data_IF_926865010644
#
_entry.id   IF_926865010644
#
_cell.length_a   1.000
_cell.length_b   1.000
_cell.length_c   1.000
_cell.angle_alpha   90.00
_cell.angle_beta   90.00
_cell.angle_gamma   90.00
#
_symmetry.space_group_name_H-M   'P 1'
#
loop_
_entity.id
_entity.type
_entity.pdbx_description
1 polymer ?
#
# COMPACT_ATOMS: atom_id res chain seq x y z
N UNK A 1 -14.79 9.62 13.63
CA UNK A 1 -14.85 9.27 12.17
C UNK A 1 -15.22 8.00 12.17
N UNK A 2 -16.93 8.15 11.57
CA UNK A 2 -17.46 6.89 10.73
C UNK A 2 -17.20 6.45 9.12
N UNK A 3 -16.70 5.36 9.31
CA UNK A 3 -16.84 5.04 8.09
C UNK A 3 -17.76 4.10 7.53
N UNK A 4 -18.64 4.25 6.52
CA UNK A 4 -19.68 3.77 5.92
C UNK A 4 -19.44 2.54 5.70
N UNK A 5 -20.10 1.44 6.39
CA UNK A 5 -20.30 0.00 5.81
C UNK A 5 -20.31 -0.44 4.45
N UNK A 6 -20.94 0.21 3.72
CA UNK A 6 -20.80 0.28 2.27
C UNK A 6 -19.84 0.31 1.80
N UNK A 7 -18.82 1.02 2.21
CA UNK A 7 -17.43 1.50 1.57
C UNK A 7 -16.70 -0.66 1.42
N UNK A 8 -17.10 -1.02 2.15
CA UNK A 8 -16.58 -2.49 1.85
C UNK A 8 -17.29 -4.08 1.47
N UNK A 9 -16.62 -4.63 1.02
CA UNK A 9 -17.03 -6.16 0.69
C UNK A 9 -15.92 -6.87 0.81
N UNK A 10 -16.53 -8.63 0.89
CA UNK A 10 -15.44 -9.20 0.98
C UNK A 10 -15.28 -10.08 -0.47
N UNK A 11 -14.04 -10.15 -0.70
CA UNK A 11 -13.68 -10.54 -2.01
C UNK A 11 -12.48 -11.72 -2.02
N UNK A 12 -11.84 -12.61 -2.61
CA UNK A 12 -10.61 -12.84 -3.18
C UNK A 12 -9.93 -12.65 -3.00
N UNK A 13 -8.71 -12.28 -2.55
CA UNK A 13 -7.52 -11.53 -3.02
C UNK A 13 -7.17 -11.71 -4.85
N UNK A 14 -6.81 -12.56 -5.56
CA UNK A 14 -6.85 -12.99 -6.79
C UNK A 14 -8.25 -12.49 -7.58
N UNK A 15 -9.27 -11.76 -7.03
CA UNK A 15 -10.18 -11.09 -8.00
C UNK A 15 -9.73 -9.62 -7.68
N UNK A 16 -9.00 -9.09 -7.00
CA UNK A 16 -8.68 -7.83 -6.64
C UNK A 16 -7.34 -7.46 -7.72
N UNK A 17 -7.43 -5.58 -8.02
CA UNK A 17 -6.82 -5.22 -9.13
C UNK A 17 -5.18 -5.13 -8.05
N UNK A 18 -4.49 -4.71 -8.64
CA UNK A 18 -3.09 -3.88 -7.83
C UNK A 18 -3.59 -2.39 -7.73
N UNK A 19 -2.96 -2.71 -6.39
CA UNK A 19 -3.37 -1.13 -5.65
C UNK A 19 -4.68 -0.99 -4.76
N UNK A 20 -5.61 -2.09 -4.66
CA UNK A 20 -6.36 -2.28 -3.57
C UNK A 20 -5.56 -2.71 -2.33
N UNK A 21 -6.52 -1.64 -1.48
CA UNK A 21 -5.77 -2.35 0.20
C UNK A 21 -7.28 -3.32 0.99
N UNK A 22 -6.43 -4.34 1.59
CA UNK A 22 -7.36 -5.37 2.20
C UNK A 22 -7.21 -5.39 3.19
N UNK A 23 -7.66 -6.26 3.82
CA UNK A 23 -7.45 -6.75 5.20
C UNK A 23 -7.73 -7.80 5.74
N UNK A 24 -6.73 -8.64 5.72
CA UNK A 24 -6.08 -10.16 5.93
C UNK A 24 -5.86 -10.25 7.24
N UNK A 25 -6.30 -11.40 7.57
CA UNK A 25 -6.88 -11.28 9.56
C UNK A 25 -6.89 -10.14 10.14
N UNK A 26 -5.82 -9.62 10.75
CA UNK A 26 -5.55 -8.53 11.46
C UNK A 26 -4.92 -7.19 10.92
N UNK A 27 -4.27 -7.22 9.65
CA UNK A 27 -3.48 -6.76 8.92
C UNK A 27 -3.62 -6.20 7.55
N UNK A 28 -4.17 -4.74 7.99
CA UNK A 28 -4.04 -4.10 6.33
C UNK A 28 -2.61 -4.25 5.09
N UNK A 29 -3.27 -4.84 4.07
CA UNK A 29 -2.25 -5.14 3.03
C UNK A 29 -2.15 -4.30 1.83
N UNK A 30 -1.72 -4.02 0.99
CA UNK A 30 -2.06 -3.07 -0.42
C UNK A 30 -1.38 -4.38 -1.21
N UNK A 31 -2.32 -4.84 -1.92
CA UNK A 31 -2.01 -5.95 -3.25
C UNK A 31 -1.30 -5.19 -4.65
N UNK A 32 -0.20 -5.68 -4.46
CA UNK A 32 1.02 -4.64 -5.13
C UNK A 32 0.76 -6.68 -6.95
N UNK A 33 2.03 -5.88 -7.40
CA UNK A 33 2.31 -6.96 -8.74
C UNK A 33 3.96 -6.55 -8.40
N UNK A 34 4.55 -7.64 -8.11
CA UNK A 34 5.76 -8.24 -8.12
C UNK A 34 6.44 -8.53 -9.25
N UNK A 35 7.50 -8.02 -10.31
CA UNK A 35 7.94 -8.72 -11.50
C UNK A 35 9.55 -8.07 -11.62
N UNK A 36 10.06 -8.68 -10.49
CA UNK A 36 11.34 -8.05 -10.12
C UNK A 36 12.30 -9.44 -10.52
N UNK A 37 11.71 -10.40 -10.02
CA UNK A 37 12.33 -11.89 -9.91
C UNK A 37 11.65 -12.88 -11.23
N UNK A 38 10.22 -12.84 -11.28
CA UNK A 38 9.69 -13.74 -12.55
C UNK A 38 9.18 -13.19 -13.86
N UNK A 39 9.73 -14.20 -14.17
CA UNK A 39 9.48 -13.72 -16.32
C UNK A 39 7.60 -13.20 -16.17
N UNK A 40 6.64 -13.77 -15.47
CA UNK A 40 5.66 -13.27 -15.44
C UNK A 40 5.30 -12.70 -14.44
N UNK A 41 4.29 -11.24 -14.41
CA UNK A 41 4.01 -10.25 -13.23
C UNK A 41 3.47 -11.36 -12.00
N UNK A 42 3.61 -10.84 -10.87
CA UNK A 42 2.96 -12.30 -9.44
C UNK A 42 2.49 -11.42 -8.88
N UNK A 43 1.04 -11.50 -8.15
CA UNK A 43 0.23 -10.92 -6.77
C UNK A 43 1.40 -11.05 -5.60
N UNK A 44 1.78 -10.35 -5.18
CA UNK A 44 1.93 -10.09 -3.61
C UNK A 44 1.10 -9.10 -2.40
N UNK A 45 1.34 -9.92 -1.49
CA UNK A 45 0.75 -8.28 -0.62
C UNK A 45 1.88 -7.87 0.30
N UNK A 46 2.14 -6.24 -0.28
CA UNK A 46 2.40 -5.63 1.04
C UNK A 46 1.90 -5.41 2.46
N UNK A 47 2.52 -5.60 3.45
CA UNK A 47 2.26 -5.39 4.83
C UNK A 47 2.06 -4.10 5.14
N UNK A 48 1.04 -3.07 5.85
CA UNK A 48 0.75 -1.64 5.61
C UNK A 48 0.89 -1.71 7.03
N UNK A 49 0.77 -2.60 8.17
CA UNK A 49 0.62 -2.69 9.53
C UNK A 49 0.56 -3.63 9.98
N UNK A 50 0.77 -3.53 11.54
CA UNK A 50 1.45 -4.84 12.66
C UNK A 50 2.66 -5.21 12.38
N UNK A 51 3.00 -6.26 12.98
CA UNK A 51 4.42 -6.78 13.44
C UNK A 51 5.09 -7.26 11.77
N UNK A 52 4.68 -7.48 11.06
CA UNK A 52 5.54 -7.41 9.36
C UNK A 52 5.10 -6.43 8.61
N UNK A 53 5.26 -5.23 8.85
CA UNK A 53 5.23 -3.78 8.81
C UNK A 53 6.01 -3.89 7.59
N UNK A 54 5.29 -3.47 6.06
CA UNK A 54 6.60 -3.68 5.12
C UNK A 54 7.20 -5.13 4.37
N UNK A 55 6.98 -5.83 4.73
CA UNK A 55 7.20 -7.11 4.10
C UNK A 55 6.51 -7.61 2.67
N UNK A 56 6.62 -8.22 2.15
CA UNK A 56 6.13 -8.48 0.92
C UNK A 56 5.62 -10.22 1.17
N UNK A 57 4.66 -10.76 0.48
CA UNK A 57 4.28 -11.56 0.80
C UNK A 57 3.32 -12.73 -0.51
N UNK A 58 4.08 -13.38 -1.49
CA UNK A 58 3.26 -14.11 -2.48
C UNK A 58 1.77 -14.58 -1.74
N UNK A 59 0.92 -14.34 -3.19
CA UNK A 59 -0.44 -14.33 -2.82
C UNK A 59 -0.84 -15.93 -3.29
N UNK A 60 -0.75 -16.39 -2.13
CA UNK A 60 -1.37 -18.43 -2.85
C UNK A 60 -2.70 -18.74 -3.30
N UNK A 61 -2.40 -19.50 -3.76
CA UNK A 61 -3.24 -20.39 -4.34
C UNK A 61 -4.31 -21.14 -2.51
N UNK A 62 -5.19 -20.64 -2.63
CA UNK A 62 -6.67 -21.14 -1.81
C UNK A 62 -6.25 -19.83 0.00
N UNK A 63 -6.20 -19.09 -0.96
CA UNK A 63 -6.27 -18.11 0.38
C UNK A 63 -7.60 -17.32 0.48
N UNK A 64 -8.32 -17.25 1.88
CA UNK A 64 -9.90 -16.78 2.20
C UNK A 64 -10.33 -15.66 1.52
N UNK A 65 -11.37 -15.31 1.17
CA UNK A 65 -11.89 -14.06 1.54
C UNK A 65 -11.39 -13.03 2.03
N UNK A 66 -11.17 -11.41 1.95
CA UNK A 66 -10.74 -10.44 2.42
C UNK A 66 -11.83 -9.63 2.63
N UNK A 67 -11.71 -8.64 3.39
CA UNK A 67 -12.61 -7.42 3.56
C UNK A 67 -11.45 -6.27 2.78
N UNK A 68 -12.10 -5.73 1.71
CA UNK A 68 -11.77 -4.75 0.97
C UNK A 68 -12.57 -3.46 0.41
N UNK A 69 -12.07 -3.02 -0.41
CA UNK A 69 -13.27 -1.49 -0.47
C UNK A 69 -13.87 -2.18 -1.46
N UNK A 70 -15.28 -1.54 -1.97
CA UNK A 70 -16.83 -1.86 -2.62
C UNK A 70 -16.16 -0.65 -3.67
N UNK A 71 -16.71 -1.50 -5.11
CA UNK A 71 -16.78 -0.55 -6.12
C UNK A 71 -18.01 0.07 -5.76
N UNK A 72 -18.14 1.77 -6.18
CA UNK A 72 -16.79 2.56 -6.43
C UNK A 72 -15.87 3.26 -6.12
N UNK A 73 -15.79 2.77 -4.60
CA UNK A 73 -14.93 3.43 -3.62
C UNK A 73 -13.38 2.92 -3.53
N UNK A 74 -12.59 4.30 -3.63
CA UNK A 74 -11.18 4.08 -3.82
C UNK A 74 -10.31 4.78 -2.67
N UNK A 75 -9.37 4.51 -2.45
CA UNK A 75 -8.55 5.22 -1.39
C UNK A 75 -7.04 6.00 -2.04
N UNK A 76 -6.92 7.04 -1.10
CA UNK A 76 -5.91 7.78 -1.05
C UNK A 76 -4.95 7.56 -0.28
N UNK A 77 -3.70 7.85 -0.20
CA UNK A 77 -3.03 8.37 1.17
C UNK A 77 -2.70 9.49 1.51
N UNK A 78 -2.92 9.90 2.93
CA UNK A 78 -2.68 10.94 3.83
C UNK A 78 -2.44 11.17 4.44
N UNK A 79 -1.33 12.15 4.74
CA UNK A 79 -0.79 12.60 5.87
C UNK A 79 -1.20 14.15 6.96
N UNK A 80 -1.35 13.90 7.96
CA UNK A 80 -1.78 15.05 8.89
C UNK A 80 -0.76 15.95 8.51
N UNK A 81 -2.10 17.45 8.62
CA UNK A 81 -1.72 18.42 8.26
C UNK A 81 -0.73 18.98 9.54
N UNK A 82 0.33 19.54 8.64
CA UNK A 82 1.93 20.10 9.66
C UNK A 82 2.58 19.23 10.23
N UNK A 83 2.42 17.83 9.54
CA UNK A 83 3.98 17.01 9.66
C UNK A 83 4.84 17.05 8.72
N UNK A 84 5.78 17.32 8.82
CA UNK A 84 7.05 17.52 7.97
C UNK A 84 7.14 16.34 7.64
N UNK A 85 7.66 15.61 6.13
CA UNK A 85 8.52 14.78 5.97
C UNK A 85 10.24 14.77 6.89
N UNK A 86 10.73 13.78 6.46
CA UNK A 86 11.84 12.90 7.39
C UNK A 86 12.68 12.46 6.50
N UNK A 87 13.77 12.16 6.52
CA UNK A 87 14.75 11.84 5.77
C UNK A 87 15.32 10.65 6.30
N UNK A 88 15.48 10.61 7.94
CA UNK A 88 16.39 9.38 8.74
C UNK A 88 15.08 8.38 9.00
N UNK A 89 14.03 7.65 8.63
CA UNK A 89 12.89 6.92 8.63
C UNK A 89 13.60 5.16 8.37
N UNK A 90 12.94 4.30 9.10
CA UNK A 90 12.74 3.04 8.60
C UNK A 90 12.04 3.13 6.96
N UNK A 91 13.16 2.56 6.26
CA UNK A 91 12.34 2.68 4.72
C UNK A 91 11.19 1.82 4.61
N UNK A 92 10.97 1.03 5.31
CA UNK A 92 9.72 -0.27 4.92
C UNK A 92 8.49 0.60 5.25
N UNK A 93 7.73 0.49 4.62
CA UNK A 93 5.82 0.69 4.84
C UNK A 93 5.97 2.34 4.84
N UNK A 94 7.00 3.13 4.57
CA UNK A 94 6.75 4.75 4.73
C UNK A 94 5.88 5.13 3.42
N UNK A 95 5.52 6.48 3.48
CA UNK A 95 4.95 6.35 2.48
C UNK A 95 6.31 7.99 1.79
N UNK A 96 6.90 7.47 0.78
CA UNK A 96 7.98 8.23 0.33
C UNK A 96 7.27 9.23 -0.94
N UNK A 97 7.72 10.70 -0.71
CA UNK A 97 7.35 10.94 -2.24
C UNK A 97 8.35 11.26 -3.20
N UNK A 98 8.23 10.37 -4.29
CA UNK A 98 9.12 10.28 -5.57
C UNK A 98 8.93 11.22 -6.82
N UNK A 99 9.74 11.16 -7.75
CA UNK A 99 9.28 12.45 -8.92
C UNK A 99 7.98 11.92 -9.64
N UNK A 100 7.54 10.52 -9.90
CA UNK A 100 6.80 9.93 -10.09
C UNK A 100 5.15 9.72 -9.30
N UNK A 101 5.62 10.26 -8.36
CA UNK A 101 4.38 10.43 -7.25
C UNK A 101 4.66 9.25 -5.70
N UNK A 102 3.40 9.93 -5.21
CA UNK A 102 3.88 8.94 -3.32
C UNK A 102 3.87 7.31 -3.97
N UNK A 103 4.98 6.99 -3.11
CA UNK A 103 4.73 5.25 -3.50
C UNK A 103 5.32 4.61 -1.47
N UNK A 104 5.09 3.57 -1.52
CA UNK A 104 5.34 2.85 -0.50
C UNK A 104 6.60 1.63 -0.76
N UNK A 105 7.37 2.07 0.20
CA UNK A 105 8.71 0.83 0.26
C UNK A 105 8.44 -0.24 1.06
N UNK A 106 8.77 -1.60 0.23
CA UNK A 106 8.31 -2.50 0.76
C UNK A 106 10.03 -3.24 0.68
N UNK A 107 9.78 -4.54 1.50
CA UNK A 107 11.18 -5.32 1.51
C UNK A 107 10.86 -6.30 1.11
N UNK A 108 12.21 -7.74 0.81
CA UNK A 108 11.77 -8.85 0.19
C UNK A 108 12.32 -9.69 1.71
N UNK A 109 11.94 -10.82 1.50
CA UNK A 109 12.30 -12.15 2.58
C UNK A 109 13.61 -12.02 2.56
N UNK A 110 14.40 -12.41 3.55
CA UNK A 110 16.18 -12.16 3.44
C UNK A 110 16.35 -14.10 2.97
N UNK A 111 15.22 -14.97 2.59
CA UNK A 111 15.12 -16.01 2.35
C UNK A 111 15.60 -16.17 0.70
N UNK A 112 15.60 -14.79 0.08
CA UNK A 112 16.09 -14.60 -1.33
C UNK A 112 17.39 -13.86 -1.42
N UNK A 113 18.07 -13.20 -0.29
CA UNK A 113 19.58 -12.68 -0.48
C UNK A 113 19.84 -11.49 0.32
N UNK A 114 20.73 -10.73 0.73
CA UNK A 114 20.32 -9.71 0.78
C UNK A 114 18.96 -9.01 0.55
N UNK A 115 18.04 -8.36 1.78
CA UNK A 115 16.46 -8.43 1.07
C UNK A 115 16.29 -6.91 0.80
N UNK A 116 16.26 -7.12 -0.78
CA UNK A 116 15.85 -6.06 -1.46
C UNK A 116 15.14 -4.96 -1.59
N UNK A 117 15.34 -3.51 -1.13
CA UNK A 117 14.13 -3.17 -0.80
C UNK A 117 13.65 -2.53 -2.30
N UNK A 118 12.04 -2.61 -2.55
CA UNK A 118 11.44 -2.39 -3.40
C UNK A 118 10.49 -0.70 -3.07
N UNK A 119 9.70 -0.72 -4.24
CA UNK A 119 8.92 0.32 -3.98
C UNK A 119 7.50 0.35 -5.18
N UNK A 120 6.71 0.75 -4.57
CA UNK A 120 5.20 0.22 -5.00
C UNK A 120 4.39 1.86 -5.31
N UNK A 121 3.73 2.08 -6.37
CA UNK A 121 2.55 2.97 -6.58
C UNK A 121 1.32 2.97 -5.77
N UNK A 122 0.55 3.85 -5.62
CA UNK A 122 -0.62 3.44 -5.07
C UNK A 122 -1.62 2.74 -6.14
N UNK A 123 -1.02 2.94 -7.33
CA UNK A 123 -1.41 1.59 -7.80
C UNK A 123 -1.19 0.02 -8.11
N UNK A 124 -0.28 -0.20 -7.13
CA UNK A 124 0.32 -1.12 -6.71
C UNK A 124 1.39 -1.50 -7.98
N UNK A 125 1.42 -0.98 -8.61
CA UNK A 125 2.96 -1.03 -9.63
C UNK A 125 4.42 -1.09 -8.85
N UNK A 126 4.99 -1.72 -9.59
CA UNK A 126 6.48 -1.56 -8.83
C UNK A 126 7.00 -0.35 -9.32
N UNK A 127 8.19 0.03 -9.09
CA UNK A 127 8.58 1.92 -9.64
C UNK A 127 10.33 1.54 -9.79
N UNK A 128 10.80 1.53 -10.64
CA UNK A 128 12.36 1.29 -11.24
C UNK A 128 12.77 2.07 -10.06
N UNK A 129 12.58 3.14 -9.59
CA UNK A 129 12.86 4.19 -9.29
C UNK A 129 12.94 4.20 -7.44
N UNK A 130 13.69 2.86 -7.36
CA UNK A 130 13.51 2.62 -5.54
C UNK A 130 14.19 4.14 -4.85
N UNK A 131 13.25 5.15 -4.17
CA UNK A 131 13.93 6.28 -3.79
C UNK A 131 15.37 6.08 -3.00
N UNK A 132 16.15 6.48 -3.84
CA UNK A 132 17.42 6.49 -3.12
C UNK A 132 18.63 7.50 -2.36
N UNK A 133 18.47 7.79 -1.04
CA UNK A 133 19.24 9.22 -0.58
C UNK A 133 18.20 9.79 0.45
N UNK A 134 18.27 10.75 0.43
CA UNK A 134 17.69 11.77 0.98
C UNK A 134 16.25 11.94 0.35
N UNK A 135 15.31 11.11 0.34
CA UNK A 135 13.96 11.35 0.25
C UNK A 135 13.15 11.66 1.12
N UNK A 136 11.81 12.49 0.94
CA UNK A 136 11.03 12.86 1.57
C UNK A 136 10.25 11.81 2.27
N UNK A 137 9.90 11.50 3.07
CA UNK A 137 9.48 10.08 3.80
C UNK A 137 8.35 10.61 5.13
N UNK A 138 7.45 10.19 4.91
CA UNK A 138 6.09 9.74 6.21
C UNK A 138 6.20 8.31 6.94
N UNK A 139 6.70 8.95 8.03
CA UNK A 139 6.35 7.40 8.88
C UNK A 139 5.40 7.20 9.16
N UNK A 140 4.60 8.25 9.74
CA UNK A 140 3.11 8.36 9.94
C UNK A 140 2.32 8.45 8.61
N UNK A 141 1.20 7.75 8.07
CA UNK A 141 0.96 8.18 7.41
C UNK A 141 -0.99 7.49 7.20
N UNK A 142 -2.05 7.70 7.10
CA UNK A 142 -2.96 7.14 6.80
C UNK A 142 -3.81 7.40 5.79
N UNK A 143 -4.40 5.95 5.29
CA UNK A 143 -5.61 5.79 4.32
C UNK A 143 -7.52 7.29 4.25
N UNK A 144 -7.10 7.67 3.15
CA UNK A 144 -8.69 8.25 3.41
C UNK A 144 -9.32 7.93 2.30
N UNK A 145 -10.62 7.83 2.83
CA UNK A 145 -11.85 7.07 1.13
C UNK A 145 -12.02 8.06 0.44
N UNK A 146 -12.01 8.12 -0.92
CA UNK A 146 -12.66 8.04 -1.94
C UNK A 146 -13.84 7.86 -2.52
N UNK A 147 -15.33 8.58 -3.09
CA UNK A 147 -15.97 7.90 -3.64
C UNK A 147 -16.04 8.78 -5.03
N UNK A 148 -16.43 8.36 -6.38
CA UNK A 148 -16.34 9.11 -7.59
C UNK A 148 -17.44 10.29 -7.43
N UNK A 149 -18.54 9.98 -7.00
CA UNK A 149 -19.88 10.97 -6.56
C UNK A 149 -19.16 12.03 -5.07
N UNK A 150 -18.50 11.56 -4.37
CA UNK A 150 -18.80 12.76 -3.51
C UNK A 150 -17.32 13.34 -3.90
N UNK A 151 -17.18 14.80 -3.95
CA UNK A 151 -16.24 15.68 -3.51
C UNK A 151 -15.49 15.51 -2.90
N UNK A 152 -13.84 15.22 -2.28
CA UNK A 152 -13.09 15.27 -1.34
C UNK A 152 -13.55 16.12 -0.46
N UNK A 153 -13.61 16.07 0.73
CA UNK A 153 -14.54 17.33 1.71
C UNK A 153 -13.74 18.54 1.52
N UNK A 154 -14.45 19.29 1.25
CA UNK A 154 -13.00 21.10 1.69
C UNK A 154 -13.15 20.79 3.55
N UNK A 155 -11.97 20.91 4.03
CA UNK A 155 -11.77 21.41 5.32
C UNK A 155 -12.48 22.11 6.00
N UNK A 156 -13.49 21.79 7.08
CA UNK A 156 -13.54 22.59 8.02
C UNK A 156 -12.81 24.02 8.71
N UNK A 157 -13.03 24.83 8.55
CA UNK A 157 -12.51 26.06 8.65
C UNK A 157 -12.52 26.09 10.53
#
# INVERSE_FOLDING_TARGET
MSIPAQAFADRLPNDLLPGSIFLLRESWAMLVNNQQEEAEPVLALLVLQGEHTGSLFKVGKGMPPCVTLAEPFGWFASVKEGVPPTHDVVDTASLSLASSGPVVVGQMPSQWGDGGKIAFGMDGQPRSDYPRGAVKRFAKWSVELCHPAQPTSPHPE
#
